data_IF_470812011328
#
_entry.id   IF_470812011328
#
_cell.length_a   1.000
_cell.length_b   1.000
_cell.length_c   1.000
_cell.angle_alpha   90.00
_cell.angle_beta   90.00
_cell.angle_gamma   90.00
#
_symmetry.space_group_name_H-M   'P 1'
#
loop_
_entity.id
_entity.type
_entity.pdbx_description
1 polymer ?
#
# COMPACT_ATOMS: atom_id res chain seq x y z
N UNK A 1 -20.46 -25.38 -30.84
CA UNK A 1 -19.72 -25.44 -29.67
C UNK A 1 -20.63 -25.39 -28.77
N UNK A 2 -20.44 -26.35 -27.32
CA UNK A 2 -21.54 -26.25 -26.21
C UNK A 2 -20.69 -24.97 -25.41
N UNK A 3 -21.47 -24.24 -24.79
CA UNK A 3 -21.46 -22.74 -24.50
C UNK A 3 -20.58 -23.33 -22.98
N UNK A 4 -19.12 -22.72 -22.98
CA UNK A 4 -18.78 -23.39 -21.74
C UNK A 4 -18.99 -22.57 -20.03
N UNK A 5 -19.04 -23.22 -19.30
CA UNK A 5 -19.17 -22.31 -17.42
C UNK A 5 -17.54 -21.67 -17.59
N UNK A 6 -17.72 -21.02 -16.78
CA UNK A 6 -16.64 -19.99 -16.60
C UNK A 6 -16.71 -19.66 -14.56
N UNK A 7 -15.87 -19.77 -14.19
CA UNK A 7 -15.67 -19.31 -13.27
C UNK A 7 -15.74 -17.48 -12.72
N UNK A 8 -16.80 -16.89 -12.90
CA UNK A 8 -16.53 -15.26 -12.15
C UNK A 8 -16.30 -14.53 -11.54
N UNK A 9 -16.65 -15.25 -9.98
CA UNK A 9 -16.17 -15.01 -8.61
C UNK A 9 -16.51 -16.46 -7.87
N UNK A 10 -15.30 -16.13 -7.00
CA UNK A 10 -14.89 -17.37 -6.18
C UNK A 10 -14.65 -16.19 -4.46
N UNK A 11 -16.10 -16.35 -3.51
CA UNK A 11 -16.51 -15.99 -2.09
C UNK A 11 -17.32 -16.89 -1.15
N UNK A 12 -17.50 -16.10 -0.22
CA UNK A 12 -18.34 -16.75 0.95
C UNK A 12 -20.17 -17.11 0.34
N UNK A 13 -20.21 -18.21 1.11
CA UNK A 13 -22.05 -18.38 0.26
C UNK A 13 -22.70 -17.60 0.42
N UNK A 14 -22.86 -16.14 1.50
CA UNK A 14 -23.91 -15.54 1.32
C UNK A 14 -23.38 -14.33 0.16
N UNK A 15 -22.02 -14.00 0.02
CA UNK A 15 -21.80 -12.98 -1.31
C UNK A 15 -21.93 -13.61 -2.32
N UNK A 16 -21.82 -15.10 -2.40
CA UNK A 16 -21.81 -15.56 -3.95
C UNK A 16 -23.27 -16.06 -4.54
N UNK A 17 -24.12 -15.81 -2.88
CA UNK A 17 -25.81 -15.88 -3.40
C UNK A 17 -26.46 -14.41 -3.54
N UNK A 18 -25.75 -13.43 -3.09
CA UNK A 18 -26.45 -12.03 -3.74
C UNK A 18 -25.84 -11.67 -4.64
N UNK A 19 -24.33 -12.19 -5.05
CA UNK A 19 -24.11 -12.23 -7.09
C UNK A 19 -25.08 -12.70 -7.69
N UNK A 20 -25.55 -14.35 -7.42
CA UNK A 20 -26.14 -14.86 -8.09
C UNK A 20 -27.22 -13.93 -8.37
N UNK A 21 -28.45 -13.86 -7.00
CA UNK A 21 -29.74 -13.22 -7.51
C UNK A 21 -29.47 -12.07 -8.69
N UNK A 22 -28.36 -11.13 -8.01
CA UNK A 22 -28.22 -10.08 -9.14
C UNK A 22 -27.90 -10.05 -10.32
N UNK A 23 -26.78 -11.51 -11.07
CA UNK A 23 -26.89 -11.77 -12.16
C UNK A 23 -27.96 -12.50 -12.91
N UNK A 24 -29.29 -13.08 -12.07
CA UNK A 24 -30.51 -13.50 -12.24
C UNK A 24 -31.41 -12.43 -13.16
N UNK A 25 -31.53 -11.49 -11.78
CA UNK A 25 -32.09 -10.52 -11.81
C UNK A 25 -32.06 -9.55 -13.69
N UNK A 26 -30.46 -9.97 -13.89
CA UNK A 26 -30.13 -9.18 -15.13
C UNK A 26 -30.20 -10.27 -16.42
N UNK A 27 -30.80 -11.62 -16.28
CA UNK A 27 -30.97 -12.40 -17.42
C UNK A 27 -30.21 -13.27 -17.31
N UNK A 28 -28.91 -13.10 -16.79
CA UNK A 28 -27.66 -13.83 -17.02
C UNK A 28 -27.68 -15.60 -16.02
N UNK A 29 -27.93 -16.47 -16.73
CA UNK A 29 -27.87 -17.58 -16.04
C UNK A 29 -26.55 -17.81 -15.01
N UNK A 30 -26.65 -18.29 -13.94
CA UNK A 30 -25.30 -18.44 -12.73
C UNK A 30 -25.89 -20.12 -11.92
N UNK A 31 -24.45 -20.09 -12.16
CA UNK A 31 -24.13 -21.82 -10.98
C UNK A 31 -23.58 -21.64 -10.10
N UNK A 32 -23.79 -21.67 -8.79
CA UNK A 32 -22.87 -22.19 -7.56
C UNK A 32 -22.28 -23.83 -8.01
N UNK A 33 -21.17 -23.45 -7.54
CA UNK A 33 -20.33 -24.18 -6.92
C UNK A 33 -19.65 -24.43 -5.91
N UNK A 34 -19.31 -25.43 -5.41
CA UNK A 34 -18.62 -25.58 -3.79
C UNK A 34 -19.04 -25.65 -2.95
N UNK A 35 -20.70 -25.32 -2.92
CA UNK A 35 -21.50 -25.44 -1.65
C UNK A 35 -21.56 -26.35 -0.63
N UNK A 36 -20.88 -26.61 -0.09
CA UNK A 36 -20.73 -27.59 1.35
C UNK A 36 -21.28 -26.58 2.19
N UNK A 37 -22.77 -27.27 2.60
CA UNK A 37 -23.62 -26.95 3.20
C UNK A 37 -23.72 -27.76 4.28
N UNK A 38 -22.60 -28.66 4.48
CA UNK A 38 -22.45 -29.53 5.87
C UNK A 38 -21.37 -30.16 5.99
N UNK A 39 -20.91 -29.16 7.37
CA UNK A 39 -19.37 -29.29 8.02
C UNK A 39 -18.51 -28.20 7.67
N UNK A 40 -18.19 -27.59 8.82
CA UNK A 40 -17.38 -26.63 9.07
C UNK A 40 -15.47 -26.91 8.86
N UNK A 41 -15.47 -27.60 8.04
CA UNK A 41 -13.82 -27.24 7.11
C UNK A 41 -13.85 -26.41 6.21
N UNK A 42 -12.79 -25.36 6.66
CA UNK A 42 -12.07 -24.30 6.01
C UNK A 42 -12.98 -24.39 4.20
N UNK A 43 -13.93 -23.89 3.83
CA UNK A 43 -14.28 -24.18 2.45
C UNK A 43 -13.11 -23.27 1.75
N UNK A 44 -13.03 -23.45 0.61
CA UNK A 44 -12.55 -23.31 -0.89
C UNK A 44 -12.98 -22.08 -1.56
N UNK A 45 -14.01 -21.52 -0.62
CA UNK A 45 -15.33 -20.64 -1.92
C UNK A 45 -16.22 -21.07 -2.63
N UNK A 46 -16.89 -20.32 -2.40
CA UNK A 46 -18.42 -20.90 -2.67
C UNK A 46 -17.64 -20.44 -4.53
N UNK A 47 -17.90 -21.10 -5.54
CA UNK A 47 -17.62 -20.36 -6.99
C UNK A 47 -19.15 -20.19 -7.64
N UNK A 48 -18.85 -19.00 -8.15
CA UNK A 48 -20.14 -18.22 -9.14
C UNK A 48 -19.99 -18.56 -10.68
N UNK A 49 -20.08 -19.48 -11.47
CA UNK A 49 -19.86 -19.60 -12.54
C UNK A 49 -21.43 -19.27 -13.54
N UNK A 50 -20.71 -18.79 -14.71
CA UNK A 50 -21.16 -18.62 -15.71
C UNK A 50 -21.05 -18.77 -16.94
N UNK A 51 -22.52 -18.85 -18.38
CA UNK A 51 -21.65 -18.80 -19.64
C UNK A 51 -20.65 -18.01 -20.23
N UNK A 52 -19.85 -18.60 -20.81
CA UNK A 52 -18.38 -17.97 -21.47
C UNK A 52 -18.98 -16.48 -22.20
N UNK A 53 -20.20 -17.05 -22.91
CA UNK A 53 -21.07 -15.81 -23.75
C UNK A 53 -21.61 -14.45 -22.79
N UNK A 54 -21.95 -15.02 -21.54
CA UNK A 54 -22.24 -13.66 -21.22
C UNK A 54 -21.01 -12.69 -19.68
N UNK A 55 -19.79 -13.25 -20.31
CA UNK A 55 -18.53 -12.74 -19.26
C UNK A 55 -18.88 -11.10 -19.42
N UNK A 56 -19.04 -10.17 -20.59
CA UNK A 56 -19.22 -9.09 -20.66
C UNK A 56 -20.07 -8.41 -19.68
N UNK A 57 -21.15 -9.21 -19.86
CA UNK A 57 -22.57 -8.62 -19.48
C UNK A 57 -22.33 -8.83 -17.89
N UNK A 58 -21.94 -10.12 -17.29
CA UNK A 58 -21.82 -10.53 -15.97
C UNK A 58 -20.65 -9.44 -15.32
N UNK A 59 -19.70 -8.70 -16.10
CA UNK A 59 -18.38 -8.33 -15.51
C UNK A 59 -19.28 -6.67 -14.96
N UNK A 60 -19.80 -5.81 -16.38
CA UNK A 60 -20.45 -4.62 -16.28
C UNK A 60 -21.66 -4.68 -14.55
N UNK A 61 -22.48 -5.68 -14.19
CA UNK A 61 -23.03 -5.91 -13.11
C UNK A 61 -22.39 -6.05 -12.43
N UNK A 62 -21.12 -6.45 -11.84
CA UNK A 62 -20.29 -6.46 -10.43
C UNK A 62 -19.39 -5.42 -10.59
N UNK A 63 -19.67 -4.55 -11.33
CA UNK A 63 -18.81 -3.58 -11.49
C UNK A 63 -19.82 -2.37 -10.75
N UNK A 64 -21.26 -2.27 -11.29
CA UNK A 64 -21.98 -1.68 -10.66
C UNK A 64 -22.27 -1.92 -9.54
N UNK A 65 -22.27 -2.96 -8.90
CA UNK A 65 -22.69 -3.50 -7.09
C UNK A 65 -21.32 -3.01 -6.73
N UNK A 66 -20.41 -2.89 -6.93
CA UNK A 66 -18.99 -2.98 -6.15
C UNK A 66 -19.16 -1.11 -5.87
N UNK A 67 -19.55 -0.50 -7.54
CA UNK A 67 -19.26 0.99 -7.08
C UNK A 67 -20.52 1.85 -6.12
N UNK A 68 -21.44 1.15 -5.70
CA UNK A 68 -22.11 1.22 -4.81
C UNK A 68 -21.63 0.64 -3.52
N UNK A 69 -20.99 0.03 -3.02
CA UNK A 69 -20.01 -0.50 -1.82
C UNK A 69 -18.86 0.76 -2.04
N UNK A 70 -18.68 1.04 -3.23
CA UNK A 70 -17.28 2.17 -3.22
C UNK A 70 -17.70 3.46 -3.15
N UNK A 71 -18.92 3.77 -3.09
CA UNK A 71 -19.78 5.27 -2.93
C UNK A 71 -19.98 5.64 -1.10
N UNK A 72 -19.62 4.30 -0.60
CA UNK A 72 -19.98 4.20 1.16
C UNK A 72 -18.63 4.49 1.37
N UNK A 73 -17.43 3.81 0.68
CA UNK A 73 -15.80 4.21 1.21
C UNK A 73 -15.38 5.70 0.93
N UNK A 74 -16.36 6.32 -0.33
CA UNK A 74 -15.65 7.01 -0.58
C UNK A 74 -15.66 8.39 0.83
N UNK A 75 -16.94 8.37 1.52
CA UNK A 75 -17.00 8.81 2.43
C UNK A 75 -15.95 8.91 3.44
N UNK A 76 -16.04 8.10 3.50
CA UNK A 76 -14.20 6.95 4.62
C UNK A 76 -12.51 7.88 4.15
N UNK A 77 -13.14 8.62 2.79
CA UNK A 77 -11.12 8.93 2.36
C UNK A 77 -10.80 10.75 3.39
N UNK A 78 -9.93 10.13 3.81
CA UNK A 78 -9.40 11.14 4.83
C UNK A 78 -8.34 11.81 3.86
N UNK A 79 -8.66 13.23 3.60
CA UNK A 79 -7.85 14.45 3.21
C UNK A 79 -6.60 14.07 3.69
N UNK A 80 -5.35 14.31 3.13
CA UNK A 80 -3.70 14.54 3.23
C UNK A 80 -3.65 15.64 4.22
N UNK A 81 -4.14 16.38 4.91
CA UNK A 81 -3.86 17.11 5.89
C UNK A 81 -2.89 17.11 7.59
N UNK A 82 -2.44 15.40 7.06
CA UNK A 82 -1.78 14.75 8.08
C UNK A 82 -0.70 13.70 7.52
N UNK A 83 0.37 13.63 7.52
CA UNK A 83 1.63 12.77 7.34
C UNK A 83 2.13 12.01 8.90
N UNK A 84 1.82 11.01 8.31
CA UNK A 84 2.53 10.16 10.03
C UNK A 84 4.06 9.73 9.40
N UNK A 85 4.91 9.89 9.74
CA UNK A 85 6.43 9.30 9.67
C UNK A 85 7.30 9.06 10.37
N UNK A 86 7.46 7.64 10.47
CA UNK A 86 7.96 6.28 11.27
C UNK A 86 9.49 6.37 11.19
N UNK A 87 10.20 6.66 12.27
CA UNK A 87 11.87 6.76 12.01
C UNK A 87 12.66 6.24 12.93
N UNK A 88 13.80 6.25 12.60
CA UNK A 88 15.28 5.19 13.36
C UNK A 88 16.09 5.85 13.27
N UNK A 89 16.48 7.58 13.15
CA UNK A 89 17.37 7.99 12.88
C UNK A 89 18.60 7.34 12.23
N UNK A 90 18.21 6.60 10.88
CA UNK A 90 18.90 6.34 9.40
C UNK A 90 18.76 7.20 8.77
N UNK A 91 20.07 7.39 7.78
CA UNK A 91 19.82 8.25 6.27
C UNK A 91 18.50 7.87 5.62
N UNK A 92 17.90 6.51 5.45
CA UNK A 92 16.45 6.32 4.89
C UNK A 92 15.61 6.87 5.62
N UNK A 93 15.10 7.06 6.79
CA UNK A 93 14.30 7.91 7.34
C UNK A 93 14.44 9.39 7.40
N UNK A 94 15.42 9.76 7.26
CA UNK A 94 15.95 11.40 7.12
C UNK A 94 15.35 11.60 5.75
N UNK A 95 15.55 11.10 4.67
CA UNK A 95 15.13 11.18 3.42
C UNK A 95 13.73 10.99 3.15
N UNK A 96 13.11 10.06 4.09
CA UNK A 96 11.54 9.86 4.22
C UNK A 96 10.88 11.18 4.59
N UNK A 97 11.30 11.74 5.94
CA UNK A 97 11.22 13.17 6.37
C UNK A 97 11.05 14.63 5.28
N UNK A 98 12.23 13.96 4.36
CA UNK A 98 12.48 15.22 3.06
C UNK A 98 11.21 15.35 2.16
N UNK A 99 11.09 13.56 1.66
CA UNK A 99 9.76 13.30 0.77
C UNK A 99 8.31 14.02 1.68
N UNK A 100 8.60 14.14 2.73
CA UNK A 100 7.01 14.00 3.73
C UNK A 100 7.18 15.61 3.62
N UNK A 101 8.22 16.62 4.03
CA UNK A 101 7.86 17.86 3.97
C UNK A 101 7.39 18.83 2.19
N UNK A 102 7.94 17.72 1.19
CA UNK A 102 7.92 18.17 0.29
C UNK A 102 6.24 17.90 -0.34
N UNK A 103 5.45 16.91 0.48
CA UNK A 103 4.03 16.13 0.20
C UNK A 103 3.45 17.45 1.05
N UNK A 104 4.24 17.67 2.40
CA UNK A 104 3.13 18.31 2.93
C UNK A 104 3.42 19.56 2.12
N UNK A 105 4.22 20.32 1.93
CA UNK A 105 3.97 21.60 1.12
C UNK A 105 2.98 22.12 0.03
N UNK A 106 2.65 20.75 -0.61
CA UNK A 106 1.35 20.79 -2.12
C UNK A 106 0.07 20.12 -1.15
N UNK A 107 0.03 19.66 0.19
CA UNK A 107 -1.16 19.62 0.32
C UNK A 107 -1.85 20.04 1.59
N UNK A 108 -0.92 21.29 2.31
CA UNK A 108 -0.98 21.96 3.22
C UNK A 108 -1.09 20.83 4.59
N UNK A 109 -0.10 20.33 4.93
CA UNK A 109 -0.29 18.85 6.03
C UNK A 109 0.55 19.43 6.83
N UNK A 110 0.14 18.39 8.06
CA UNK A 110 0.62 18.37 9.49
C UNK A 110 1.70 16.97 9.62
N UNK A 111 2.71 16.96 10.00
CA UNK A 111 3.62 16.28 10.12
C UNK A 111 3.56 15.86 11.64
N UNK A 112 4.06 14.73 11.50
CA UNK A 112 3.94 13.64 13.33
C UNK A 112 5.12 12.61 12.58
N UNK A 113 6.24 12.82 13.21
CA UNK A 113 7.48 12.19 13.58
C UNK A 113 7.15 11.26 14.43
N UNK A 114 7.24 9.93 14.51
CA UNK A 114 7.30 8.57 15.40
C UNK A 114 8.41 8.13 15.81
N UNK A 115 8.89 8.21 16.78
CA UNK A 115 9.90 7.34 17.13
C UNK A 115 9.10 6.00 17.90
N UNK A 116 9.95 4.61 17.49
CA UNK A 116 9.26 3.61 18.46
C UNK A 116 10.62 3.18 19.15
N UNK A 117 10.83 3.10 20.49
CA UNK A 117 11.81 2.52 20.66
C UNK A 117 11.68 1.14 21.04
N UNK A 118 12.70 -0.35 21.52
CA UNK A 118 12.09 -1.76 22.26
C UNK A 118 12.61 -1.50 23.34
N UNK A 119 11.56 -1.80 24.52
CA UNK A 119 11.76 -2.37 25.79
C UNK A 119 11.72 -3.44 25.30
N UNK A 120 12.59 -4.25 26.27
CA UNK A 120 12.52 -6.12 25.69
C UNK A 120 11.58 -6.52 26.96
N UNK A 121 10.72 -7.13 26.86
CA UNK A 121 9.22 -7.73 27.66
C UNK A 121 9.82 -8.82 28.22
N UNK A 122 10.47 -8.34 29.34
CA UNK A 122 11.11 -9.86 30.05
C UNK A 122 9.76 -10.99 30.47
N UNK A 123 9.35 -11.69 29.83
CA UNK A 123 8.57 -13.04 30.43
C UNK A 123 9.14 -13.64 31.44
N UNK A 124 8.45 -13.45 32.88
CA UNK A 124 8.90 -13.97 33.98
C UNK A 124 9.65 -14.53 34.91
N UNK A 125 10.38 -13.63 35.19
CA UNK A 125 12.50 -14.13 35.84
C UNK A 125 11.67 -14.57 37.22
N UNK A 126 12.20 -15.81 37.59
CA UNK A 126 11.90 -16.44 38.86
C UNK A 126 12.35 -15.37 39.94
N UNK A 127 10.85 -15.33 40.94
CA UNK A 127 10.66 -14.53 42.28
C UNK A 127 12.07 -14.33 43.11
N UNK A 128 13.02 -15.30 43.08
CA UNK A 128 14.41 -14.96 43.95
C UNK A 128 15.03 -13.92 43.61
N UNK A 129 15.37 -13.10 42.44
CA UNK A 129 16.23 -12.70 42.08
C UNK A 129 15.65 -11.51 41.38
N UNK A 130 14.28 -11.33 41.41
CA UNK A 130 13.64 -10.20 41.30
C UNK A 130 13.58 -9.19 41.11
N UNK A 131 13.50 -8.52 42.66
CA UNK A 131 13.61 -7.14 43.13
C UNK A 131 15.07 -6.28 42.79
N UNK A 132 16.06 -6.60 42.64
CA UNK A 132 17.30 -5.82 41.81
C UNK A 132 17.18 -6.25 40.75
N UNK A 133 17.20 -6.85 40.11
CA UNK A 133 16.70 -6.99 38.74
C UNK A 133 15.76 -5.88 38.14
N UNK A 134 14.90 -5.90 38.85
CA UNK A 134 13.34 -5.27 38.11
C UNK A 134 13.83 -3.32 38.58
N UNK A 135 14.66 -3.20 39.61
CA UNK A 135 15.65 -2.07 39.64
C UNK A 135 16.38 -1.76 38.83
N UNK A 136 16.93 -2.41 38.23
CA UNK A 136 18.20 -1.92 37.45
C UNK A 136 17.54 -1.74 36.22
N UNK A 137 16.61 -2.93 35.47
CA UNK A 137 15.96 -2.70 34.35
C UNK A 137 15.20 -1.70 34.44
N UNK A 138 14.51 -1.08 35.28
CA UNK A 138 13.60 -0.10 35.08
C UNK A 138 14.56 1.59 35.17
N UNK A 139 16.15 1.80 35.94
CA UNK A 139 17.16 2.29 35.40
C UNK A 139 17.55 2.43 34.01
N UNK A 140 17.88 1.06 33.49
CA UNK A 140 18.05 0.99 31.91
C UNK A 140 17.31 1.56 30.64
N UNK A 141 15.92 0.83 31.39
CA UNK A 141 14.73 1.57 30.43
C UNK A 141 14.19 2.92 30.03
N UNK A 142 14.97 3.83 31.74
CA UNK A 142 14.47 5.17 31.66
C UNK A 142 15.60 5.81 31.08
N UNK A 143 17.01 5.52 30.98
CA UNK A 143 18.33 5.54 30.65
C UNK A 143 17.72 5.07 28.93
N UNK A 144 17.53 4.23 28.96
CA UNK A 144 17.18 4.08 27.17
C UNK A 144 16.25 5.06 26.67
N UNK A 145 14.92 5.27 27.14
CA UNK A 145 14.02 6.42 26.77
C UNK A 145 14.77 7.68 26.87
N UNK A 146 15.76 8.05 28.11
CA UNK A 146 15.97 9.76 27.78
C UNK A 146 17.07 9.75 26.90
N UNK A 147 17.89 8.78 26.69
CA UNK A 147 18.35 8.88 24.61
C UNK A 147 17.84 8.95 23.54
N UNK A 148 16.78 7.86 23.68
CA UNK A 148 15.70 7.61 22.47
C UNK A 148 14.77 8.86 22.31
N UNK A 149 14.90 9.74 23.43
CA UNK A 149 14.39 11.39 23.40
C UNK A 149 15.17 12.22 23.07
N UNK A 150 16.37 12.36 23.63
CA UNK A 150 17.35 13.38 22.93
C UNK A 150 18.04 13.28 21.22
N UNK A 151 17.95 11.86 21.32
CA UNK A 151 17.99 11.75 19.47
C UNK A 151 16.88 12.11 18.61
N UNK A 152 15.94 12.07 19.49
CA UNK A 152 14.45 12.16 18.70
C UNK A 152 14.41 13.70 18.28
N UNK A 153 14.55 14.90 19.72
CA UNK A 153 14.74 16.19 19.68
C UNK A 153 15.59 16.80 18.70
N UNK A 154 16.72 15.67 19.03
CA UNK A 154 17.96 16.41 18.05
C UNK A 154 17.45 16.23 16.54
N UNK A 155 17.04 14.71 16.10
CA UNK A 155 16.92 14.90 14.62
C UNK A 155 15.95 15.73 14.23
N UNK A 156 14.71 15.81 15.01
CA UNK A 156 13.08 17.12 14.78
C UNK A 156 13.92 18.07 14.56
N UNK A 157 15.01 18.63 15.08
CA UNK A 157 15.81 19.60 14.92
C UNK A 157 16.15 20.18 13.73
N UNK A 158 17.11 18.66 13.49
CA UNK A 158 17.85 18.77 11.84
C UNK A 158 16.74 19.01 10.67
N UNK A 159 15.51 17.69 11.40
CA UNK A 159 14.11 18.27 9.95
C UNK A 159 13.63 19.72 9.94
N UNK A 160 13.15 19.86 10.77
CA UNK A 160 12.83 21.15 11.10
C UNK A 160 13.92 22.30 10.49
N UNK A 161 15.02 22.30 10.50
CA UNK A 161 15.79 23.24 10.04
C UNK A 161 16.06 22.64 8.30
N UNK A 162 16.05 21.74 8.14
CA UNK A 162 16.02 21.17 6.78
C UNK A 162 14.51 21.83 6.19
N UNK A 163 13.28 21.83 6.29
CA UNK A 163 12.39 22.45 6.13
C UNK A 163 12.14 24.00 6.27
N UNK A 164 12.95 24.62 7.17
CA UNK A 164 13.29 26.02 6.72
C UNK A 164 14.32 26.60 6.01
N UNK A 165 15.51 25.58 5.77
CA UNK A 165 16.46 26.07 4.54
C UNK A 165 15.77 26.08 3.20
N UNK A 166 14.67 25.07 2.92
CA UNK A 166 13.81 24.86 2.09
C UNK A 166 12.69 25.94 1.49
N UNK A 167 12.65 27.10 2.58
CA UNK A 167 11.38 28.18 2.69
C UNK A 167 10.02 27.74 3.49
N UNK A 168 10.08 26.26 4.18
CA UNK A 168 8.89 25.61 4.79
C UNK A 168 8.34 25.92 6.27
N UNK A 169 9.27 26.36 6.54
CA UNK A 169 9.66 26.90 8.06
C UNK A 169 7.45 26.85 8.69
N UNK A 170 6.62 27.09 7.62
CA UNK A 170 5.04 26.92 8.25
C UNK A 170 5.04 25.88 8.15
N UNK A 171 5.40 24.64 7.74
CA UNK A 171 4.98 23.09 7.90
C UNK A 171 4.53 22.64 9.45
N UNK A 172 3.53 22.40 10.10
CA UNK A 172 3.91 22.02 11.16
C UNK A 172 4.48 20.69 11.11
N UNK A 173 5.72 20.78 12.06
CA UNK A 173 6.56 19.42 12.51
C UNK A 173 6.65 18.96 13.97
N UNK A 174 5.71 17.88 14.37
CA UNK A 174 5.29 17.58 15.81
C UNK A 174 5.82 16.09 15.81
N UNK A 175 6.17 16.00 16.99
CA UNK A 175 6.98 14.31 17.41
C UNK A 175 6.51 13.59 18.12
N UNK A 176 6.49 11.99 18.25
CA UNK A 176 6.56 11.38 18.91
C UNK A 176 7.08 10.13 19.87
N UNK A 177 7.70 9.93 21.06
CA UNK A 177 7.79 8.73 21.37
C UNK A 177 6.97 7.69 21.71
N UNK A 178 7.47 6.40 21.31
CA UNK A 178 6.85 5.73 22.02
C UNK A 178 7.52 4.10 22.01
N UNK A 179 7.17 3.63 23.49
CA UNK A 179 7.52 2.48 23.88
C UNK A 179 6.97 1.24 23.26
N UNK A 180 7.62 0.15 22.46
CA UNK A 180 6.80 -1.25 22.02
C UNK A 180 7.01 -1.60 21.00
N UNK A 181 6.48 -2.51 20.17
CA UNK A 181 6.85 -3.21 19.03
C UNK A 181 6.54 -2.40 17.73
N UNK A 182 7.68 -1.81 16.56
CA UNK A 182 7.55 -0.96 15.77
C UNK A 182 6.21 -0.45 14.91
N UNK A 183 5.70 -1.97 14.03
CA UNK A 183 4.86 -2.19 13.98
C UNK A 183 3.20 -1.71 14.30
N UNK A 184 3.01 -2.18 15.25
CA UNK A 184 2.25 -2.51 16.53
C UNK A 184 1.96 -0.69 16.78
N UNK A 185 2.63 0.22 17.12
CA UNK A 185 3.07 1.40 17.61
C UNK A 185 2.73 2.39 16.23
N UNK A 186 3.18 1.97 15.16
CA UNK A 186 2.41 2.25 14.09
C UNK A 186 1.03 2.78 13.83
N UNK A 187 0.95 1.17 13.99
CA UNK A 187 -0.53 1.42 13.64
C UNK A 187 -1.71 1.86 14.57
N UNK A 188 -1.39 1.87 15.90
CA UNK A 188 -1.72 2.31 16.61
C UNK A 188 -2.05 4.05 16.42
N UNK A 189 -0.63 4.89 16.22
CA UNK A 189 -0.52 5.69 15.99
C UNK A 189 -1.15 6.31 14.96
N UNK A 190 -1.16 5.12 14.20
CA UNK A 190 -2.26 5.60 12.61
C UNK A 190 -4.00 5.73 12.83
N UNK A 191 -4.29 4.82 14.21
CA UNK A 191 -5.50 4.91 14.16
C UNK A 191 -5.95 5.93 15.03
N UNK A 192 -5.28 6.87 16.01
CA UNK A 192 -5.30 7.66 16.72
C UNK A 192 -5.23 9.39 16.10
N UNK A 193 -3.82 9.24 15.11
CA UNK A 193 -3.74 10.48 14.57
C UNK A 193 -4.17 10.88 12.75
N UNK A 194 -4.62 9.82 12.64
CA UNK A 194 -5.78 9.32 11.26
C UNK A 194 -5.43 10.15 10.04
N UNK A 195 -3.87 9.73 9.95
CA UNK A 195 -3.02 10.49 8.86
C UNK A 195 -3.68 10.27 7.65
N UNK A 196 -3.29 10.73 6.21
CA UNK A 196 -4.16 10.47 4.90
C UNK A 196 -3.08 9.68 4.51
N UNK A 197 -1.61 9.65 5.07
CA UNK A 197 -0.38 8.77 3.97
C UNK A 197 0.80 8.29 5.40
N UNK A 198 1.05 7.26 4.79
CA UNK A 198 2.12 6.81 6.25
C UNK A 198 3.41 7.05 5.14
N UNK A 199 4.41 8.17 5.61
CA UNK A 199 6.17 7.74 4.60
C UNK A 199 7.36 7.20 5.38
N UNK A 200 7.12 6.44 4.64
CA UNK A 200 8.37 5.34 5.02
C UNK A 200 9.88 5.24 4.66
N UNK A 201 11.06 5.19 5.21
CA UNK A 201 12.28 4.28 4.67
C UNK A 201 11.79 2.92 4.25
N UNK A 202 12.43 2.73 2.88
CA UNK A 202 12.33 1.29 2.26
C UNK A 202 13.03 0.17 3.17
N UNK A 203 14.70 0.51 3.96
CA UNK A 203 15.37 0.36 5.16
C UNK A 203 15.27 1.18 6.29
N UNK A 204 16.28 0.35 6.84
CA UNK A 204 16.10 0.60 8.51
C UNK A 204 17.85 0.64 8.97
N UNK A 205 17.48 1.44 9.84
CA UNK A 205 19.09 1.19 11.13
C UNK A 205 19.80 0.33 10.81
N UNK A 206 21.02 -0.29 10.57
CA UNK A 206 21.41 -1.18 10.29
C UNK A 206 21.19 -2.37 9.40
N UNK A 207 20.15 -2.05 8.17
CA UNK A 207 20.23 -2.78 7.04
C UNK A 207 21.20 -2.29 6.19
N UNK A 208 22.20 -3.29 5.47
CA UNK A 208 22.66 -3.25 4.42
C UNK A 208 21.92 -2.95 2.88
N UNK A 209 22.71 -2.27 2.02
CA UNK A 209 21.81 -2.44 0.69
C UNK A 209 21.41 -3.42 0.13
N UNK A 210 22.68 -4.93 0.15
CA UNK A 210 21.32 -6.23 0.41
C UNK A 210 20.22 -7.03 0.82
N UNK A 211 20.17 -6.26 1.90
CA UNK A 211 18.90 -6.87 2.56
C UNK A 211 17.61 -6.88 2.33
N UNK A 212 16.99 -7.69 2.54
CA UNK A 212 15.26 -7.99 2.55
C UNK A 212 15.01 -6.62 2.75
N UNK A 213 14.30 -5.30 1.51
CA UNK A 213 13.48 -4.24 1.72
C UNK A 213 12.37 -4.66 2.36
N UNK A 214 11.75 -3.63 3.28
CA UNK A 214 10.28 -3.34 4.00
C UNK A 214 9.57 -4.14 4.45
N UNK A 215 10.26 -4.79 5.78
CA UNK A 215 10.03 -5.99 6.56
C UNK A 215 8.39 -4.96 7.52
N UNK A 216 9.35 -3.16 7.88
CA UNK A 216 8.61 -2.90 9.04
C UNK A 216 7.51 -2.10 7.70
N UNK A 217 7.66 -2.25 6.47
CA UNK A 217 6.81 -1.36 5.51
C UNK A 217 5.46 -2.92 5.53
N UNK A 218 6.24 -3.85 5.12
CA UNK A 218 5.23 -4.76 5.53
C UNK A 218 3.98 -5.00 6.38
N UNK A 219 4.73 -5.17 7.52
CA UNK A 219 3.75 -5.13 9.06
C UNK A 219 3.32 -4.16 9.02
N UNK A 220 3.19 -2.59 8.31
CA UNK A 220 2.59 -1.60 8.89
C UNK A 220 1.68 -2.07 7.92
N UNK A 221 1.62 -2.51 6.82
CA UNK A 221 0.28 -2.50 5.99
C UNK A 221 -0.55 -3.54 5.95
N UNK A 222 -0.01 -4.68 6.68
CA UNK A 222 -0.53 -5.31 7.40
C UNK A 222 -1.44 -5.49 8.10
N UNK A 223 -1.21 -4.39 9.11
CA UNK A 223 -1.96 -3.55 10.42
C UNK A 223 -2.96 -2.79 10.16
N UNK A 224 -2.35 -1.58 9.17
CA UNK A 224 -3.11 -0.41 9.47
C UNK A 224 -3.66 -0.52 7.70
N UNK A 225 -4.87 0.52 7.48
CA UNK A 225 -5.60 0.73 6.35
C UNK A 225 -5.23 2.05 5.47
N UNK A 226 -4.47 2.67 6.04
CA UNK A 226 -3.76 3.92 5.57
C UNK A 226 -2.57 3.45 4.10
N UNK A 227 -2.72 4.40 3.30
CA UNK A 227 -1.72 4.08 2.37
C UNK A 227 -0.28 4.77 2.57
N UNK A 228 0.65 3.48 2.22
CA UNK A 228 2.49 3.48 2.64
C UNK A 228 3.43 4.20 1.36
N UNK A 229 3.36 5.61 1.78
CA UNK A 229 4.60 6.03 0.97
C UNK A 229 6.21 4.84 1.05
N UNK A 230 6.63 4.14 0.50
CA UNK A 230 8.50 3.68 0.91
C UNK A 230 8.87 4.40 -0.07
N UNK A 231 10.25 5.51 0.37
CA UNK A 231 11.18 5.67 -0.04
C UNK A 231 12.65 5.05 0.10
N UNK A 232 12.98 4.88 -0.98
CA UNK A 232 14.60 4.07 -1.33
C UNK A 232 15.67 5.53 -0.62
N UNK A 233 16.79 4.64 -0.50
CA UNK A 233 18.11 5.66 -0.13
C UNK A 233 18.22 7.19 -1.19
N UNK A 234 18.31 6.22 -2.80
CA UNK A 234 19.06 7.13 -3.63
C UNK A 234 17.51 7.62 -4.55
N UNK A 235 16.65 8.09 -3.93
CA UNK A 235 15.50 8.55 -4.73
C UNK A 235 15.97 10.05 -4.59
N UNK A 236 15.88 10.81 -5.42
CA UNK A 236 16.23 12.29 -5.64
C UNK A 236 15.30 13.04 -5.60
N UNK A 237 15.11 13.74 -4.87
CA UNK A 237 14.03 14.62 -4.40
C UNK A 237 14.10 15.54 -5.29
N UNK A 238 14.66 16.05 -6.61
CA UNK A 238 14.57 16.75 -7.26
C UNK A 238 12.97 16.10 -8.22
N UNK A 239 13.19 14.60 -8.25
CA UNK A 239 12.44 14.02 -9.14
C UNK A 239 11.13 14.42 -8.33
N UNK A 240 10.64 14.36 -7.35
CA UNK A 240 9.39 14.26 -6.55
C UNK A 240 8.77 15.32 -5.94
N UNK A 241 9.48 16.98 -6.55
CA UNK A 241 8.71 17.87 -6.95
C UNK A 241 7.79 17.68 -7.82
N UNK A 242 8.50 17.17 -8.89
CA UNK A 242 7.83 17.46 -10.64
C UNK A 242 7.92 15.70 -10.85
N UNK A 243 6.70 14.63 -10.10
CA UNK A 243 6.04 13.57 -10.06
C UNK A 243 5.09 13.88 -11.22
N UNK A 244 5.26 13.32 -12.68
CA UNK A 244 4.83 12.87 -14.18
C UNK A 244 4.20 11.94 -14.36
N UNK A 245 4.88 10.36 -14.10
CA UNK A 245 4.89 9.58 -14.47
C UNK A 245 4.60 8.44 -13.50
N UNK A 246 3.22 7.90 -13.11
CA UNK A 246 3.46 7.06 -11.95
C UNK A 246 2.84 5.22 -12.58
N UNK A 247 3.34 4.46 -12.53
CA UNK A 247 2.46 3.20 -12.79
C UNK A 247 1.92 2.77 -11.82
N UNK A 248 0.93 2.40 -12.13
CA UNK A 248 -0.11 1.65 -10.99
C UNK A 248 -0.36 -0.15 -11.70
N UNK A 249 0.41 -0.87 -10.97
CA UNK A 249 0.89 -2.20 -11.10
C UNK A 249 -1.04 -3.05 -10.55
N UNK A 250 -1.41 -3.81 -12.00
CA UNK A 250 -3.07 -4.13 -11.55
C UNK A 250 -2.50 -5.51 -11.43
N UNK A 251 -3.21 -6.31 -10.72
CA UNK A 251 -3.66 -8.07 -10.46
C UNK A 251 -5.65 -8.36 -10.96
N UNK A 252 -5.81 -7.25 -11.35
CA UNK A 252 -7.48 -7.24 -11.91
C UNK A 252 -7.62 -8.10 -10.57
N UNK A 253 -7.92 -7.63 -9.33
CA UNK A 253 -8.48 -7.94 -7.79
C UNK A 253 -9.35 -6.76 -7.42
N UNK A 254 -10.51 -6.87 -7.13
CA UNK A 254 -11.01 -5.70 -6.34
C UNK A 254 -10.71 -5.10 -5.62
N UNK A 255 -9.53 -5.30 -4.87
CA UNK A 255 -9.08 -4.26 -4.28
C UNK A 255 -8.19 -3.09 -4.88
N UNK A 256 -7.67 -3.13 -6.28
CA UNK A 256 -7.29 -2.11 -7.48
C UNK A 256 -8.51 -1.02 -7.59
N UNK A 257 -9.58 -1.19 -7.34
CA UNK A 257 -10.62 0.16 -7.11
C UNK A 257 -10.65 0.78 -6.03
N UNK A 258 -10.68 0.36 -4.94
CA UNK A 258 -10.62 1.20 -4.11
C UNK A 258 -8.53 1.66 -4.04
N UNK A 259 -7.59 0.73 -4.41
CA UNK A 259 -6.21 1.37 -4.31
C UNK A 259 -6.75 2.75 -5.21
N UNK A 260 -6.84 2.39 -6.33
CA UNK A 260 -6.70 3.57 -7.29
C UNK A 260 -7.67 4.77 -7.05
N UNK A 261 -8.73 4.54 -6.62
CA UNK A 261 -9.50 5.46 -6.21
C UNK A 261 -8.39 6.45 -5.08
N UNK A 262 -8.06 5.86 -4.50
CA UNK A 262 -6.85 6.41 -3.25
C UNK A 262 -5.71 6.92 -4.08
N UNK A 263 -4.90 6.50 -4.75
CA UNK A 263 -4.41 6.92 -5.41
C UNK A 263 -4.79 8.02 -6.56
N UNK A 264 -5.80 8.17 -7.11
CA UNK A 264 -6.33 9.72 -7.93
C UNK A 264 -6.14 10.66 -6.48
N UNK A 265 -6.50 10.51 -5.29
CA UNK A 265 -7.24 11.28 -4.46
C UNK A 265 -5.16 11.56 -3.70
N UNK A 266 -4.29 11.07 -3.55
CA UNK A 266 -2.96 11.37 -3.21
C UNK A 266 -2.28 11.67 -4.38
N UNK A 267 -2.64 12.10 -5.94
CA UNK A 267 -1.51 12.38 -7.12
C UNK A 267 -2.74 13.48 -7.57
N UNK A 268 -4.10 13.93 -7.02
CA UNK A 268 -4.71 15.42 -7.16
C UNK A 268 -4.20 16.41 -7.50
N UNK A 269 -3.16 17.00 -6.78
CA UNK A 269 -2.23 17.89 -6.44
C UNK A 269 -0.98 17.54 -7.50
N UNK A 270 -0.83 16.86 -8.41
CA UNK A 270 0.11 16.72 -9.10
C UNK A 270 -0.66 16.50 -10.43
N UNK A 271 0.27 16.79 -11.78
CA UNK A 271 -0.19 16.53 -12.88
C UNK A 271 0.60 15.28 -13.47
N UNK A 272 -0.08 14.32 -13.51
CA UNK A 272 0.31 13.20 -13.54
C UNK A 272 -0.13 12.43 -14.70
N UNK A 273 0.61 11.66 -15.30
CA UNK A 273 0.20 10.60 -16.28
C UNK A 273 0.24 9.17 -15.74
N UNK A 274 -0.71 8.48 -15.31
CA UNK A 274 -0.95 7.19 -14.65
C UNK A 274 -0.67 6.08 -15.76
N UNK A 275 -0.09 5.10 -15.76
CA UNK A 275 0.27 3.94 -16.64
C UNK A 275 0.15 3.05 -15.74
N UNK A 276 -1.48 2.22 -15.78
CA UNK A 276 -2.31 1.20 -15.50
C UNK A 276 -1.50 -0.07 -16.04
N UNK A 277 -1.01 -0.96 -15.46
CA UNK A 277 -0.21 -1.74 -16.38
C UNK A 277 -0.49 -3.27 -15.72
N UNK A 278 -0.88 -4.33 -16.21
CA UNK A 278 -0.90 -5.70 -16.03
C UNK A 278 0.39 -6.53 -16.54
N UNK A 279 0.98 -7.11 -15.41
CA UNK A 279 1.91 -8.30 -15.84
C UNK A 279 1.67 -9.33 -15.79
N UNK A 280 2.14 -9.86 -16.96
CA UNK A 280 1.78 -11.42 -17.62
C UNK A 280 2.81 -12.03 -18.05
N UNK A 281 3.02 -13.76 -17.51
CA UNK A 281 3.86 -14.47 -18.67
C UNK A 281 2.95 -14.93 -19.81
N UNK A 282 1.87 -14.96 -20.09
CA UNK A 282 1.14 -15.95 -21.08
C UNK A 282 0.43 -14.79 -21.83
N UNK A 283 -0.07 -15.50 -23.23
CA UNK A 283 -0.69 -14.44 -23.76
C UNK A 283 -1.68 -13.83 -23.14
N UNK A 284 -2.32 -12.17 -23.89
CA UNK A 284 -3.59 -12.23 -23.20
C UNK A 284 -4.66 -12.60 -23.72
N UNK A 285 -5.62 -13.05 -22.91
CA UNK A 285 -6.76 -13.54 -22.97
C UNK A 285 -7.80 -12.39 -23.13
N UNK A 286 -8.93 -13.19 -23.54
CA UNK A 286 -10.17 -12.28 -23.25
C UNK A 286 -10.45 -11.63 -21.79
N UNK A 287 -10.19 -12.87 -21.06
CA UNK A 287 -11.28 -12.06 -19.66
C UNK A 287 -10.01 -10.55 -19.01
N UNK A 288 -8.59 -10.56 -19.28
CA UNK A 288 -7.89 -10.21 -19.12
C UNK A 288 -7.95 -8.69 -19.64
N UNK A 289 -7.76 -8.26 -20.64
CA UNK A 289 -8.68 -7.20 -21.73
C UNK A 289 -10.15 -6.75 -21.34
N UNK A 290 -10.74 -7.57 -21.16
CA UNK A 290 -12.32 -7.14 -20.70
C UNK A 290 -12.07 -6.56 -19.03
N UNK A 291 -11.55 -6.82 -18.44
CA UNK A 291 -10.85 -6.33 -17.00
C UNK A 291 -10.01 -5.00 -17.06
N UNK A 292 -9.07 -4.97 -17.95
CA UNK A 292 -8.32 -4.18 -18.51
C UNK A 292 -9.62 -2.57 -18.90
N UNK A 293 -10.01 -3.18 -19.75
CA UNK A 293 -11.50 -1.72 -20.01
C UNK A 293 -12.26 -1.61 -18.70
N UNK A 294 -12.55 -2.56 -18.22
CA UNK A 294 -13.25 -2.14 -16.80
C UNK A 294 -12.03 -0.97 -15.69
N UNK A 295 -11.50 -1.28 -15.75
CA UNK A 295 -10.17 -0.62 -14.92
C UNK A 295 -10.20 0.99 -15.90
N UNK A 296 -9.99 1.26 -17.28
CA UNK A 296 -9.95 2.09 -18.14
C UNK A 296 -11.15 2.67 -17.53
N UNK A 297 -12.12 2.43 -17.48
CA UNK A 297 -13.62 2.85 -17.66
C UNK A 297 -13.70 3.34 -15.76
N UNK A 298 -13.34 3.17 -15.41
CA UNK A 298 -13.11 3.06 -13.58
C UNK A 298 -12.84 4.51 -13.37
N UNK A 299 -11.14 4.45 -13.91
CA UNK A 299 -10.27 5.64 -14.12
C UNK A 299 -10.61 7.12 -14.30
N UNK A 300 -11.43 6.82 -15.87
CA UNK A 300 -12.83 7.86 -16.60
C UNK A 300 -13.56 8.23 -15.31
N UNK A 301 -14.29 7.34 -14.58
CA UNK A 301 -15.31 7.77 -13.83
C UNK A 301 -15.04 8.48 -12.81
N UNK A 302 -13.74 8.09 -12.02
CA UNK A 302 -13.55 8.64 -11.13
C UNK A 302 -12.99 10.10 -11.28
N UNK A 303 -12.25 10.35 -11.88
CA UNK A 303 -11.10 11.80 -12.19
C UNK A 303 -10.99 11.33 -14.19
N UNK A 304 -11.81 12.85 -14.86
CA UNK A 304 -11.43 12.88 -16.13
C UNK A 304 -10.60 14.11 -16.33
N UNK A 305 -9.59 14.32 -16.02
CA UNK A 305 -8.70 14.99 -15.73
C UNK A 305 -7.28 14.16 -15.39
N UNK A 306 -7.43 13.91 -15.29
CA UNK A 306 -5.82 12.33 -15.03
C UNK A 306 -5.44 11.50 -16.47
N UNK A 307 -4.53 11.71 -16.96
CA UNK A 307 -4.22 10.88 -18.17
C UNK A 307 -4.10 9.61 -17.49
N UNK A 308 -4.53 8.74 -18.30
CA UNK A 308 -4.44 7.28 -18.29
C UNK A 308 -4.23 6.33 -19.38
N UNK A 309 -3.04 5.76 -19.17
CA UNK A 309 -2.68 4.76 -20.54
C UNK A 309 -2.81 3.04 -19.45
N UNK A 310 -3.51 2.50 -20.24
CA UNK A 310 -3.52 0.97 -20.26
C UNK A 310 -3.29 -0.19 -20.83
N UNK A 311 -2.04 -0.29 -20.37
CA UNK A 311 -1.59 -1.52 -21.50
C UNK A 311 -0.74 -3.10 -20.64
N UNK A 312 -0.66 -3.72 -21.28
CA UNK A 312 -0.11 -4.99 -21.27
C UNK A 312 1.50 -4.98 -21.03
N UNK A 313 2.34 -5.57 -20.04
CA UNK A 313 3.99 -6.31 -19.95
C UNK A 313 3.73 -7.42 -19.77
N UNK A 314 4.25 -8.17 -21.08
CA UNK A 314 4.74 -9.45 -21.56
C UNK A 314 5.67 -10.23 -21.42
N UNK A 315 6.20 -11.10 -20.97
CA UNK A 315 7.24 -12.04 -20.75
C UNK A 315 7.57 -12.72 -19.90
N UNK A 316 8.73 -13.63 -19.65
CA UNK A 316 9.26 -14.73 -18.86
C UNK A 316 9.32 -14.36 -17.51
N UNK A 317 9.93 -12.75 -17.61
CA UNK A 317 10.71 -12.30 -16.41
C UNK A 317 9.34 -11.41 -16.06
N UNK A 318 8.42 -11.27 -15.30
CA UNK A 318 7.70 -9.94 -14.67
C UNK A 318 8.22 -8.16 -14.13
N UNK A 319 9.14 -8.87 -13.23
CA UNK A 319 10.02 -7.61 -12.80
C UNK A 319 11.05 -7.13 -13.80
N UNK A 320 11.78 -7.88 -14.35
CA UNK A 320 12.70 -7.57 -15.29
C UNK A 320 11.71 -6.27 -16.63
N UNK A 321 10.80 -6.58 -16.79
CA UNK A 321 9.62 -6.24 -17.56
C UNK A 321 8.86 -5.27 -17.34
N UNK A 322 8.88 -5.17 -15.71
CA UNK A 322 8.51 -3.93 -15.60
C UNK A 322 9.30 -2.80 -15.17
N UNK A 323 10.48 -3.25 -14.71
CA UNK A 323 11.56 -2.29 -14.71
C UNK A 323 11.76 -1.94 -15.98
N UNK A 324 12.41 -2.40 -17.52
CA UNK A 324 12.56 -2.00 -18.31
C UNK A 324 11.33 -0.70 -18.56
N UNK A 325 10.08 -1.03 -18.27
CA UNK A 325 9.03 -0.25 -18.52
C UNK A 325 9.29 1.19 -17.72
N UNK A 326 9.55 0.81 -16.71
CA UNK A 326 9.58 1.66 -15.53
C UNK A 326 11.07 2.75 -16.02
N UNK A 327 11.95 2.35 -16.90
CA UNK A 327 13.29 3.36 -17.55
C UNK A 327 12.60 4.07 -19.15
N UNK A 328 12.13 3.29 -19.63
CA UNK A 328 11.47 3.58 -20.82
C UNK A 328 10.62 5.03 -20.52
N UNK A 329 9.60 4.24 -19.79
CA UNK A 329 8.32 5.63 -19.38
C UNK A 329 8.60 6.77 -18.34
N UNK A 330 9.82 6.92 -18.09
CA UNK A 330 10.63 7.52 -16.94
C UNK A 330 9.34 7.45 -15.80
N UNK A 331 9.34 6.44 -15.37
CA UNK A 331 8.31 6.48 -14.26
C UNK A 331 8.85 7.16 -12.75
N UNK A 332 8.49 8.07 -12.20
CA UNK A 332 8.47 8.32 -10.77
C UNK A 332 8.06 7.42 -9.41
N UNK A 333 6.93 6.90 -10.07
CA UNK A 333 6.54 6.34 -8.55
C UNK A 333 5.74 4.70 -9.11
N UNK A 334 5.99 4.01 -8.20
CA UNK A 334 5.63 2.58 -8.55
C UNK A 334 4.08 2.36 -7.64
N UNK A 335 2.99 2.35 -7.97
CA UNK A 335 1.79 2.06 -7.16
C UNK A 335 1.06 1.00 -7.19
N UNK A 336 0.67 0.09 -6.30
CA UNK A 336 0.42 -1.13 -5.96
C UNK A 336 -0.27 -1.53 -4.96
N UNK A 337 -1.87 -2.85 -5.17
CA UNK A 337 -2.41 -2.62 -3.88
C UNK A 337 -1.83 -4.26 -3.59
N UNK A 338 -2.04 -3.98 -2.03
CA UNK A 338 -1.56 -5.25 -1.77
C UNK A 338 -2.80 -5.98 -0.92
N UNK A 339 -2.87 -7.49 -1.67
CA UNK A 339 -3.95 -8.83 -0.70
C UNK A 339 -2.52 -9.96 -1.18
N UNK A 340 -3.02 -10.51 0.75
CA UNK A 340 -2.21 -11.76 1.00
C UNK A 340 -1.90 -12.58 0.04
N UNK A 341 -2.00 -12.65 -0.95
CA UNK A 341 -1.19 -13.34 -2.26
C UNK A 341 -1.16 -12.85 -3.37
N UNK A 342 -1.19 -11.28 -3.41
CA UNK A 342 -0.65 -10.58 -5.08
C UNK A 342 0.46 -9.93 -5.18
N UNK A 343 0.37 -9.21 -5.71
CA UNK A 343 1.65 -8.32 -6.41
C UNK A 343 2.73 -8.32 -5.74
N UNK A 344 2.28 -7.53 -4.67
CA UNK A 344 3.20 -7.19 -3.09
C UNK A 344 3.88 -8.18 -3.14
N UNK A 345 3.29 -9.56 -2.53
CA UNK A 345 4.59 -10.82 -2.23
C UNK A 345 5.24 -11.31 -2.99
N UNK A 346 4.68 -11.02 -4.73
CA UNK A 346 5.90 -11.19 -5.50
C UNK A 346 6.83 -10.35 -5.58
N UNK A 347 6.50 -9.06 -5.57
CA UNK A 347 7.96 -8.02 -5.08
C UNK A 347 8.68 -8.19 -4.04
N UNK A 348 7.72 -8.19 -2.78
CA UNK A 348 8.97 -8.23 -1.59
C UNK A 348 9.19 -9.60 -1.37
N UNK A 349 9.33 -10.75 -2.12
CA UNK A 349 10.34 -11.74 -2.11
C UNK A 349 11.78 -11.55 -2.60
N UNK A 350 12.49 -12.10 -1.36
CA UNK A 350 13.98 -11.67 -1.41
C UNK A 350 14.65 -12.00 -2.70
N UNK A 351 14.37 -12.77 -3.65
CA UNK A 351 14.68 -12.52 -4.75
C UNK A 351 14.03 -11.43 -6.00
N UNK A 352 13.33 -11.32 -5.64
CA UNK A 352 12.37 -10.28 -7.08
C UNK A 352 12.36 -8.91 -6.42
N UNK A 353 12.48 -8.04 -5.02
CA UNK A 353 12.83 -7.16 -4.45
C UNK A 353 13.83 -6.48 -4.59
N UNK A 354 14.97 -7.61 -4.82
CA UNK A 354 16.43 -7.00 -4.94
C UNK A 354 16.65 -6.59 -6.23
N UNK A 355 15.30 -6.33 -7.29
CA UNK A 355 15.97 -5.99 -8.40
C UNK A 355 15.24 -4.51 -9.03
N UNK A 356 13.35 -4.77 -8.57
CA UNK A 356 12.85 -3.87 -8.63
C UNK A 356 13.04 -1.96 -7.74
N UNK A 357 13.56 -2.34 -6.49
CA UNK A 357 13.83 -1.35 -5.93
C UNK A 357 15.37 -1.14 -5.49
N UNK A 358 16.65 -1.91 -5.87
CA UNK A 358 17.71 -1.32 -5.98
C UNK A 358 18.16 -1.11 -7.73
N UNK A 359 17.23 -1.41 -8.38
CA UNK A 359 17.80 -0.76 -9.71
C UNK A 359 17.17 0.20 -9.84
N UNK A 360 15.87 0.34 -9.84
CA UNK A 360 14.87 1.87 -10.11
C UNK A 360 14.97 3.00 -9.06
N UNK A 361 15.63 2.31 -7.70
CA UNK A 361 15.66 3.61 -6.84
C UNK A 361 14.35 4.71 -6.56
N UNK A 362 13.22 4.22 -7.26
CA UNK A 362 11.86 4.55 -7.30
C UNK A 362 10.57 4.13 -5.93
N UNK A 363 10.43 5.14 -5.41
CA UNK A 363 9.28 5.58 -4.67
C UNK A 363 8.03 4.38 -4.40
N UNK A 364 7.62 3.66 -3.71
CA UNK A 364 6.33 2.96 -4.03
C UNK A 364 5.35 3.16 -3.07
N UNK A 365 4.38 3.64 -3.79
CA UNK A 365 2.93 3.86 -3.33
C UNK A 365 2.49 2.58 -2.96
N UNK A 366 2.17 2.54 -1.83
CA UNK A 366 1.38 1.11 -1.19
C UNK A 366 -0.05 1.06 -0.63
N UNK A 367 -1.24 0.71 -1.34
CA UNK A 367 -1.96 0.50 -0.52
C UNK A 367 -2.86 -0.86 0.23
N UNK A 368 -3.21 -0.63 1.35
CA UNK A 368 -3.98 -1.79 1.56
C UNK A 368 -5.47 -1.89 1.04
N UNK A 369 -5.66 -3.40 0.87
CA UNK A 369 -7.15 -3.87 0.27
C UNK A 369 -7.75 -3.81 1.63
#
# INVERSE_FOLDING_TARGET
MKDRLVTLATDHYTAAEILKARLESAGIECFLKNVNLLQGAVSEGVKVQIRESDVEKALRIIMELKSLQEQKEAKDMKEIRRILVPVDFSGFSKTACRYAIKLAEKYDADIKILHVFYAPIVDLVPITDAYSIQVDMDINLREMEDQARNKLVDFVTEIRQIAADEGLEQIKISYSLREGIVEDEIAIMAKAYKPGIIVLGTKGKGEKQSDIIGSVVYRVLDKAKIPVLAIPDKASLEDFTNVKNIVYVTDFDESDYVAIRRLIYIVSAFDVKIHCVHVSKDKEDKWDSAKMDNLRDYFKRINKNVKVECSFIKGDNPVDNLEAFCELNEIDIIALSNKKRGLLQRIFNPGLTRKLIHSGNLPLLLFRA
#
